data_IF_902352058115
#
_entry.id   IF_902352058115
#
_cell.length_a   1.000
_cell.length_b   1.000
_cell.length_c   1.000
_cell.angle_alpha   90.00
_cell.angle_beta   90.00
_cell.angle_gamma   90.00
#
_symmetry.space_group_name_H-M   'P 1'
#
loop_
_entity.id
_entity.type
_entity.pdbx_description
1 polymer ?
#
# COMPACT_ATOMS: atom_id res chain seq x y z
N UNK A 1 15.94 12.78 13.44
CA UNK A 1 16.59 11.31 13.43
C UNK A 1 14.99 10.47 13.53
N UNK A 2 14.37 10.12 12.16
CA UNK A 2 13.08 9.53 12.80
C UNK A 2 12.97 8.64 11.46
N UNK A 3 13.12 8.90 10.24
CA UNK A 3 13.44 8.21 9.04
C UNK A 3 14.63 7.25 8.62
N UNK A 4 16.15 7.70 9.44
CA UNK A 4 16.91 6.81 8.92
C UNK A 4 17.22 5.48 9.58
N UNK A 5 16.45 4.75 10.08
CA UNK A 5 16.62 3.28 10.54
C UNK A 5 15.39 2.56 9.92
N UNK A 6 15.20 1.99 8.46
CA UNK A 6 14.44 1.31 8.33
C UNK A 6 15.54 0.35 7.46
N UNK A 7 16.78 0.56 6.68
CA UNK A 7 17.91 0.08 6.30
C UNK A 7 18.44 -1.33 7.12
N UNK A 8 17.48 -1.84 8.03
CA UNK A 8 17.93 -3.07 9.02
C UNK A 8 16.42 -4.15 8.40
N UNK A 9 15.45 -3.87 7.75
CA UNK A 9 14.38 -4.59 7.88
C UNK A 9 14.68 -5.49 6.75
N UNK A 10 15.87 -5.54 5.39
CA UNK A 10 15.77 -7.23 4.75
C UNK A 10 14.90 -8.48 5.79
N UNK A 11 15.43 -8.91 6.30
CA UNK A 11 15.00 -9.94 7.02
C UNK A 11 13.46 -9.73 7.98
N UNK A 12 13.13 -8.84 8.25
CA UNK A 12 11.55 -8.95 8.92
C UNK A 12 10.78 -9.05 7.05
N UNK A 13 11.39 -8.18 5.88
CA UNK A 13 10.38 -8.16 4.85
C UNK A 13 9.99 -9.51 4.54
N UNK A 14 11.19 -10.69 4.48
CA UNK A 14 10.65 -11.96 4.07
C UNK A 14 10.17 -12.76 4.54
N UNK A 15 10.04 -12.46 5.96
CA UNK A 15 9.17 -12.93 7.34
C UNK A 15 7.86 -12.20 6.95
N UNK A 16 7.62 -11.18 7.31
CA UNK A 16 5.96 -10.86 6.85
C UNK A 16 5.45 -10.68 5.68
N UNK A 17 6.23 -10.71 4.61
CA UNK A 17 5.48 -10.89 3.25
C UNK A 17 4.93 -12.22 3.12
N UNK A 18 6.02 -13.48 3.75
CA UNK A 18 5.51 -14.51 3.67
C UNK A 18 4.68 -15.46 4.96
N UNK A 19 4.80 -14.51 6.07
CA UNK A 19 3.74 -14.76 7.17
C UNK A 19 2.51 -13.81 7.94
N UNK A 20 2.46 -12.57 6.88
CA UNK A 20 1.54 -11.64 7.52
C UNK A 20 0.05 -12.51 6.02
N UNK A 21 0.01 -12.82 5.58
CA UNK A 21 -1.03 -13.25 4.24
C UNK A 21 -1.67 -14.68 4.91
N UNK A 22 -0.58 -15.80 5.52
CA UNK A 22 -1.30 -16.59 5.95
C UNK A 22 -1.69 -16.55 7.93
N UNK A 23 -1.25 -15.57 8.30
CA UNK A 23 -1.92 -14.81 9.69
C UNK A 23 -3.07 -14.05 9.03
N UNK A 24 -3.83 -13.67 7.98
CA UNK A 24 -4.70 -12.37 7.69
C UNK A 24 -5.77 -14.08 7.38
N UNK A 25 -5.24 -14.96 6.65
CA UNK A 25 -6.35 -15.89 6.22
C UNK A 25 -5.80 -17.29 6.39
N UNK A 26 -6.40 -17.36 7.19
CA UNK A 26 -6.12 -18.78 8.21
C UNK A 26 -6.60 -19.81 7.64
N UNK A 27 -7.78 -20.01 7.11
CA UNK A 27 -8.24 -21.09 6.48
C UNK A 27 -7.18 -21.82 5.37
N UNK A 28 -7.24 -22.90 5.00
CA UNK A 28 -6.35 -23.64 4.22
C UNK A 28 -6.86 -23.23 3.01
N UNK A 29 -8.11 -23.20 2.55
CA UNK A 29 -8.95 -23.40 1.33
C UNK A 29 -8.83 -22.34 0.30
N UNK A 30 -7.79 -21.27 1.02
CA UNK A 30 -7.76 -19.99 0.88
C UNK A 30 -6.24 -19.64 0.22
N UNK A 31 -5.91 -20.24 -0.59
CA UNK A 31 -4.26 -20.25 -0.86
C UNK A 31 -4.37 -19.15 -2.19
N UNK A 32 -5.13 -19.08 -3.18
CA UNK A 32 -5.12 -18.27 -3.86
C UNK A 32 -5.38 -16.50 -3.84
N UNK A 33 -6.10 -16.49 -2.50
CA UNK A 33 -5.88 -15.66 -1.89
C UNK A 33 -4.73 -14.91 -0.70
N UNK A 34 -4.76 -16.03 -0.61
CA UNK A 34 -3.30 -15.88 0.21
C UNK A 34 -1.93 -14.96 -1.14
N UNK A 35 -1.74 -16.16 -2.16
CA UNK A 35 -1.19 -15.47 -3.28
C UNK A 35 -1.29 -14.00 -3.80
N UNK A 36 -2.54 -14.07 -3.93
CA UNK A 36 -3.09 -12.67 -4.03
C UNK A 36 -2.56 -11.11 -3.53
N UNK A 37 -2.86 -11.73 -2.17
CA UNK A 37 -2.83 -11.05 -1.12
C UNK A 37 -1.33 -10.64 -0.93
N UNK A 38 -0.33 -11.59 -1.33
CA UNK A 38 1.14 -11.52 -0.86
C UNK A 38 1.74 -10.89 -1.79
N UNK A 39 1.14 -10.65 -3.40
CA UNK A 39 1.69 -10.34 -4.74
C UNK A 39 1.42 -8.72 -4.07
N UNK A 40 0.05 -8.01 -3.58
CA UNK A 40 0.16 -7.16 -2.95
C UNK A 40 0.76 -6.45 -1.59
N UNK A 41 1.11 -7.36 -0.85
CA UNK A 41 2.19 -6.49 0.41
C UNK A 41 3.49 -6.86 -0.34
N UNK A 42 3.67 -6.97 -1.49
CA UNK A 42 5.09 -7.27 -1.88
C UNK A 42 5.11 -5.84 -2.06
N UNK A 43 4.05 -5.30 -3.40
CA UNK A 43 4.12 -4.01 -3.64
C UNK A 43 4.63 -2.95 -2.78
N UNK A 44 3.46 -2.68 -1.79
CA UNK A 44 3.77 -1.92 -0.74
C UNK A 44 5.18 -2.00 -0.57
N UNK A 45 5.53 -2.66 0.40
CA UNK A 45 7.41 -2.60 0.34
C UNK A 45 8.19 -2.27 -0.72
N UNK A 46 7.83 -2.75 -2.13
CA UNK A 46 8.91 -2.08 -3.05
C UNK A 46 8.53 -0.67 -3.53
N UNK A 47 7.55 -0.36 -3.38
CA UNK A 47 6.96 1.43 -3.72
C UNK A 47 7.75 2.24 -2.46
N UNK A 48 7.56 1.58 -0.87
CA UNK A 48 7.65 2.06 -0.03
C UNK A 48 9.54 2.24 -0.06
N UNK A 49 10.59 1.34 -0.14
CA UNK A 49 11.98 1.17 -0.45
C UNK A 49 12.21 2.56 -1.72
N UNK A 50 11.20 2.39 -2.60
CA UNK A 50 11.42 3.65 -3.82
C UNK A 50 10.96 4.74 -3.59
N UNK A 51 10.46 5.20 -2.61
CA UNK A 51 10.42 6.27 -1.68
C UNK A 51 11.58 6.64 -1.09
N UNK A 52 11.66 5.83 -0.01
CA UNK A 52 12.79 6.40 1.02
C UNK A 52 14.29 6.24 0.54
N UNK A 53 14.41 4.81 -0.18
CA UNK A 53 16.08 4.69 -0.97
C UNK A 53 16.58 5.45 -2.21
N UNK A 54 15.60 5.51 -2.90
CA UNK A 54 15.91 5.14 -4.52
C UNK A 54 15.38 6.80 -5.34
N UNK A 55 14.46 7.56 -4.73
CA UNK A 55 13.61 8.80 -5.27
C UNK A 55 14.50 10.06 -5.25
N UNK A 56 14.85 10.67 -6.13
CA UNK A 56 14.77 12.13 -5.59
C UNK A 56 13.36 12.94 -6.02
N UNK A 57 12.98 14.14 -5.10
CA UNK A 57 11.53 14.19 -4.93
C UNK A 57 10.90 14.53 -5.88
N UNK A 58 11.83 15.10 -7.40
CA UNK A 58 11.09 15.19 -8.21
C UNK A 58 10.68 14.26 -8.91
N UNK A 59 11.69 13.17 -9.23
CA UNK A 59 10.95 11.34 -9.71
C UNK A 59 9.83 11.58 -9.19
N UNK A 60 9.97 11.04 -7.78
CA UNK A 60 9.35 10.84 -6.61
C UNK A 60 7.61 11.25 -7.10
N UNK A 61 7.49 12.73 -7.12
CA UNK A 61 6.13 13.59 -7.51
C UNK A 61 5.66 12.93 -9.16
N UNK A 62 6.95 12.69 -9.91
CA UNK A 62 6.16 12.41 -11.15
C UNK A 62 5.51 10.82 -11.07
N UNK A 63 6.17 9.99 -10.41
CA UNK A 63 5.82 8.16 -10.02
C UNK A 63 4.34 8.29 -9.41
N UNK A 64 4.06 9.44 -8.15
CA UNK A 64 3.02 9.83 -7.96
C UNK A 64 2.09 10.36 -8.88
N UNK A 65 2.26 11.21 -9.81
CA UNK A 65 1.33 11.54 -10.77
C UNK A 65 1.19 10.61 -12.07
N UNK A 66 1.68 9.87 -12.46
CA UNK A 66 1.62 8.41 -13.28
C UNK A 66 0.83 7.65 -12.49
N UNK A 67 1.06 7.83 -11.12
CA UNK A 67 0.24 7.09 -10.60
C UNK A 67 -1.53 7.29 -10.22
N UNK A 68 -1.60 8.53 -10.37
CA UNK A 68 -3.53 9.24 -9.70
C UNK A 68 -3.87 9.15 -10.87
N UNK A 69 -3.02 9.49 -12.10
CA UNK A 69 -3.49 9.38 -13.80
C UNK A 69 -3.97 7.91 -13.93
N UNK A 70 -3.08 6.84 -13.38
CA UNK A 70 -3.17 5.31 -13.87
C UNK A 70 -3.05 5.06 -15.26
N UNK A 71 -2.25 5.88 -15.82
CA UNK A 71 -1.97 5.76 -17.14
C UNK A 71 -0.60 5.63 -17.39
N UNK A 72 -0.81 3.99 -18.71
CA UNK A 72 0.43 3.84 -19.12
C UNK A 72 1.62 4.29 -19.64
N UNK A 73 1.01 5.32 -20.90
CA UNK A 73 1.46 5.80 -21.47
C UNK A 73 2.27 6.78 -21.16
N UNK A 74 1.54 7.54 -20.13
CA UNK A 74 2.53 8.24 -19.18
C UNK A 74 3.61 7.67 -18.20
N UNK A 75 3.46 6.37 -18.00
CA UNK A 75 4.37 6.23 -17.49
C UNK A 75 5.88 5.96 -17.98
N UNK A 76 5.74 6.13 -19.84
CA UNK A 76 7.23 5.79 -20.32
C UNK A 76 7.79 7.16 -20.28
N UNK A 77 7.77 8.05 -19.28
CA UNK A 77 8.21 9.17 -18.74
C UNK A 77 9.00 8.82 -17.32
N UNK A 78 8.75 7.89 -16.64
CA UNK A 78 9.47 7.44 -15.42
C UNK A 78 11.20 6.97 -15.84
N UNK A 79 11.31 7.48 -14.89
CA UNK A 79 12.79 6.38 -14.70
C UNK A 79 12.40 4.70 -14.90
N UNK A 80 13.44 3.69 -15.26
CA UNK A 80 13.34 2.38 -15.75
C UNK A 80 12.87 1.54 -14.47
N UNK A 81 13.33 2.12 -13.52
CA UNK A 81 12.68 1.35 -12.10
C UNK A 81 11.09 1.18 -11.94
N UNK A 82 10.75 2.73 -11.80
CA UNK A 82 9.72 3.10 -11.21
C UNK A 82 8.67 3.06 -12.88
N UNK A 83 8.77 2.59 -13.33
CA UNK A 83 8.57 2.35 -15.03
C UNK A 83 8.04 0.80 -14.72
N UNK A 84 9.19 -0.16 -14.44
CA UNK A 84 8.45 -1.36 -14.47
C UNK A 84 8.22 -1.51 -13.38
N UNK A 85 8.25 -0.74 -11.83
CA UNK A 85 6.98 -1.24 -10.89
C UNK A 85 5.79 -0.32 -11.10
N UNK A 86 5.44 0.72 -12.03
CA UNK A 86 4.43 0.69 -12.09
C UNK A 86 3.56 -0.43 -12.86
N UNK A 87 4.01 -0.44 -13.93
CA UNK A 87 3.58 -1.81 -15.15
C UNK A 87 3.01 -3.00 -14.13
N UNK A 88 4.09 -3.41 -13.63
CA UNK A 88 3.78 -4.72 -12.56
C UNK A 88 2.32 -4.58 -11.58
N UNK A 89 2.54 -3.33 -11.49
CA UNK A 89 1.42 -2.99 -10.38
C UNK A 89 0.07 -2.61 -11.05
N UNK A 90 0.11 -2.11 -12.42
CA UNK A 90 -1.11 -2.04 -13.34
C UNK A 90 -1.72 -3.60 -13.38
N UNK A 91 -0.62 -4.52 -14.09
CA UNK A 91 -0.57 -5.54 -14.18
C UNK A 91 -1.65 -6.55 -13.08
N UNK A 92 -0.99 -6.60 -12.13
CA UNK A 92 -1.28 -6.97 -10.68
C UNK A 92 -2.75 -6.55 -10.54
N UNK A 93 -3.03 -5.31 -10.61
CA UNK A 93 -4.42 -4.32 -10.27
C UNK A 93 -5.37 -5.46 -10.98
N UNK A 94 -4.88 -5.55 -12.25
CA UNK A 94 -6.10 -6.01 -13.06
C UNK A 94 -6.37 -7.12 -13.20
N UNK A 95 -5.09 -7.94 -12.78
CA UNK A 95 -5.08 -9.79 -12.40
C UNK A 95 -6.42 -9.73 -11.30
N UNK A 96 -6.04 -9.30 -10.29
CA UNK A 96 -6.74 -9.17 -9.26
C UNK A 96 -8.23 -8.71 -9.67
N UNK A 97 -8.79 -7.22 -10.01
CA UNK A 97 -10.14 -6.72 -10.58
C UNK A 97 -10.89 -8.25 -11.32
N UNK A 98 -9.89 -8.57 -12.24
CA UNK A 98 -10.37 -9.46 -12.83
C UNK A 98 -11.24 -11.31 -12.33
N UNK A 99 -10.17 -11.57 -11.74
CA UNK A 99 -10.34 -12.75 -10.43
C UNK A 99 -11.57 -12.50 -9.61
N UNK A 100 -11.55 -11.17 -8.92
CA UNK A 100 -12.59 -10.40 -8.12
C UNK A 100 -14.02 -11.06 -8.92
N UNK A 101 -13.88 -10.14 -10.09
CA UNK A 101 -15.31 -10.45 -11.04
C UNK A 101 -15.56 -11.52 -11.21
N UNK A 102 -14.03 -12.05 -11.94
CA UNK A 102 -15.19 -13.75 -12.42
C UNK A 102 -15.65 -14.79 -11.24
N UNK A 103 -15.10 -14.69 -10.16
CA UNK A 103 -15.57 -15.40 -8.41
C UNK A 103 -16.52 -14.87 -8.10
N UNK A 104 -16.85 -13.30 -7.92
CA UNK A 104 -18.04 -12.93 -7.00
C UNK A 104 -18.56 -11.86 -7.64
N UNK A 105 -18.53 -11.64 -9.29
CA UNK A 105 -19.44 -10.74 -9.43
C UNK A 105 -19.41 -9.42 -9.52
N UNK A 106 -18.22 -8.91 -9.04
CA UNK A 106 -17.67 -7.62 -8.55
C UNK A 106 -16.61 -6.80 -9.21
N UNK A 107 -16.62 -5.37 -9.88
CA UNK A 107 -15.43 -5.14 -10.26
C UNK A 107 -14.56 -4.23 -9.17
N UNK A 108 -13.37 -4.56 -8.37
CA UNK A 108 -12.95 -3.93 -7.23
C UNK A 108 -12.15 -2.81 -8.12
N UNK A 109 -11.44 -2.49 -9.45
CA UNK A 109 -11.06 -1.94 -9.63
C UNK A 109 -10.59 -0.10 -9.67
N UNK A 110 -11.74 0.06 -9.14
CA UNK A 110 -12.07 1.59 -8.77
C UNK A 110 -11.37 1.88 -7.07
N UNK A 111 -11.70 0.97 -6.44
CA UNK A 111 -11.54 0.62 -5.21
C UNK A 111 -10.21 0.36 -4.74
N UNK A 112 -9.52 -0.41 -5.43
CA UNK A 112 -7.66 -0.84 -5.35
C UNK A 112 -7.35 0.50 -6.08
N UNK A 113 -7.53 0.68 -6.86
CA UNK A 113 -6.83 2.43 -7.73
C UNK A 113 -6.56 3.28 -6.74
N UNK A 114 -7.84 3.80 -6.00
CA UNK A 114 -8.03 5.02 -5.16
C UNK A 114 -7.28 4.73 -3.76
N UNK A 115 -7.12 3.24 -3.26
CA UNK A 115 -6.75 2.40 -2.25
C UNK A 115 -4.77 3.21 -2.32
N UNK A 116 -4.48 2.40 -3.52
CA UNK A 116 -2.93 2.97 -3.95
C UNK A 116 -2.70 4.01 -4.34
N UNK A 117 -3.54 4.96 -5.02
CA UNK A 117 -3.30 6.42 -4.81
C UNK A 117 -3.05 7.10 -3.22
N UNK A 118 -3.74 6.69 -2.80
CA UNK A 118 -3.96 7.05 -1.37
C UNK A 118 -2.95 6.91 -0.65
N UNK A 119 -1.79 5.38 -0.81
CA UNK A 119 -0.59 5.26 0.14
C UNK A 119 0.56 6.29 -0.79
N UNK A 120 0.63 6.33 -2.16
CA UNK A 120 1.56 7.27 -2.98
C UNK A 120 1.48 8.41 -2.60
N UNK A 121 0.37 9.33 -2.34
CA UNK A 121 0.35 10.27 -1.72
C UNK A 121 0.84 10.28 -0.33
N UNK A 122 0.42 9.46 0.75
CA UNK A 122 1.38 9.63 1.55
C UNK A 122 2.79 9.28 1.98
N UNK A 123 3.33 8.26 0.73
CA UNK A 123 4.40 8.54 1.21
C UNK A 123 5.16 10.02 0.40
N UNK A 124 4.90 10.58 -0.46
CA UNK A 124 5.35 11.80 -1.15
C UNK A 124 5.07 12.63 -0.54
N UNK A 125 4.14 12.90 1.02
CA UNK A 125 4.11 13.68 1.72
C UNK A 125 5.39 13.32 2.70
N UNK A 126 5.78 12.16 3.27
CA UNK A 126 6.99 12.01 4.29
C UNK A 126 8.57 12.33 3.31
N UNK A 127 8.06 12.11 1.94
CA UNK A 127 9.36 12.31 0.93
C UNK A 127 9.23 13.81 1.27
N UNK A 128 8.34 14.44 1.28
CA UNK A 128 8.74 16.33 1.32
C UNK A 128 8.96 16.75 2.81
N UNK A 129 8.58 16.09 3.78
CA UNK A 129 8.74 17.15 4.64
C UNK A 129 10.64 15.78 4.77
N UNK A 130 10.88 14.90 4.94
CA UNK A 130 11.95 14.71 4.61
C UNK A 130 12.86 15.24 3.78
N UNK A 131 12.80 15.96 1.89
CA UNK A 131 13.46 16.42 1.99
C UNK A 131 13.74 17.79 2.25
N UNK A 132 12.37 18.96 2.91
CA UNK A 132 12.24 19.97 3.16
C UNK A 132 13.64 19.51 5.16
N UNK A 133 13.43 19.28 5.37
CA UNK A 133 13.70 19.26 7.17
C UNK A 133 12.46 19.86 7.67
N UNK A 134 11.38 19.57 7.39
CA UNK A 134 10.16 19.66 8.31
C UNK A 134 10.17 18.98 8.66
N UNK A 135 9.62 19.13 10.47
CA UNK A 135 9.22 18.08 11.39
C UNK A 135 7.56 18.67 11.58
N UNK A 136 7.12 17.75 10.99
CA UNK A 136 5.76 17.98 10.89
C UNK A 136 5.06 17.53 13.00
N UNK A 137 3.82 18.19 12.92
CA UNK A 137 3.19 17.99 14.32
C UNK A 137 2.72 16.22 14.66
N UNK A 138 2.84 15.95 15.86
CA UNK A 138 2.95 14.26 15.75
C UNK A 138 1.36 13.93 15.38
N UNK A 139 0.45 14.93 15.58
CA UNK A 139 -1.12 14.65 14.74
C UNK A 139 -0.96 14.61 13.84
N UNK A 140 -0.17 15.46 12.61
CA UNK A 140 0.23 15.45 11.08
C UNK A 140 0.68 14.11 10.47
N UNK A 141 1.96 13.81 11.12
CA UNK A 141 2.36 12.62 11.59
C UNK A 141 1.81 11.76 11.11
N UNK A 142 0.95 11.21 11.97
CA UNK A 142 0.09 9.93 12.45
C UNK A 142 -1.01 10.17 11.88
N UNK A 143 -1.42 11.12 10.90
CA UNK A 143 -2.79 11.29 10.19
C UNK A 143 -2.18 10.85 8.81
N UNK A 144 -1.04 11.16 8.70
CA UNK A 144 -0.11 10.75 7.18
C UNK A 144 0.31 9.05 7.50
N UNK A 145 0.58 9.01 8.45
CA UNK A 145 1.40 7.28 8.33
C UNK A 145 0.39 6.64 9.19
N UNK A 146 -0.59 6.71 9.54
CA UNK A 146 -1.90 5.70 8.82
C UNK A 146 -2.38 5.55 8.00
N UNK A 147 -1.80 6.44 6.89
CA UNK A 147 -1.85 5.71 4.93
C UNK A 147 -0.36 4.74 5.07
N UNK A 148 0.35 6.10 5.21
CA UNK A 148 1.60 5.59 4.84
C UNK A 148 1.94 4.09 5.47
N UNK A 149 1.09 3.79 6.24
CA UNK A 149 1.58 1.96 6.52
C UNK A 149 1.17 1.02 5.71
N UNK A 150 0.53 1.28 4.76
CA UNK A 150 -0.12 0.48 4.08
C UNK A 150 -1.07 -0.95 4.10
N UNK A 151 -1.81 -0.78 5.68
CA UNK A 151 -2.55 -1.64 6.25
C UNK A 151 -3.75 -1.60 5.10
N UNK A 152 -4.20 0.00 4.85
CA UNK A 152 -5.50 -0.06 4.42
C UNK A 152 -5.54 -0.90 2.75
N UNK A 153 -4.59 -0.82 2.33
CA UNK A 153 -4.53 -1.57 0.88
C UNK A 153 -4.67 -3.42 1.44
N UNK A 154 -3.73 -3.50 2.58
CA UNK A 154 -4.43 -5.18 2.69
C UNK A 154 -5.67 -5.49 3.40
N UNK A 155 -6.32 -4.50 4.03
CA UNK A 155 -7.84 -5.01 4.42
C UNK A 155 -8.34 -4.49 3.05
N UNK A 156 -8.25 -3.66 2.09
CA UNK A 156 -9.28 -3.50 0.86
C UNK A 156 -9.36 -4.97 0.27
N UNK A 157 -7.78 -5.11 -0.30
CA UNK A 157 -7.63 -6.26 -0.75
C UNK A 157 -8.33 -8.13 -0.07
N UNK A 158 -8.20 -7.75 0.90
CA UNK A 158 -8.62 -9.01 1.70
C UNK A 158 -10.22 -8.97 1.39
N UNK A 159 -10.94 -7.85 1.40
CA UNK A 159 -12.36 -7.81 1.54
C UNK A 159 -12.93 -8.18 -0.26
N UNK A 160 -11.68 -7.66 -1.23
CA UNK A 160 -12.51 -8.05 -2.52
C UNK A 160 -12.06 -9.72 -2.88
N UNK A 161 -10.86 -9.97 -2.34
CA UNK A 161 -10.65 -11.47 -2.56
C UNK A 161 -11.65 -12.34 -1.76
N UNK A 162 -11.89 -11.68 -0.36
CA UNK A 162 -12.97 -12.93 0.04
C UNK A 162 -14.51 -12.94 -0.81
N UNK A 163 -14.27 -11.72 -1.10
CA UNK A 163 -16.02 -11.20 -1.69
C UNK A 163 -16.96 -11.33 -0.83
N UNK A 164 -16.82 -11.58 0.87
CA UNK A 164 -17.72 -11.69 1.15
C UNK A 164 -18.83 -10.66 2.01
N UNK A 165 -20.26 -10.44 1.47
CA UNK A 165 -21.19 -9.61 1.62
C UNK A 165 -20.52 -8.59 0.39
N UNK A 166 -20.28 -8.78 -0.58
CA UNK A 166 -19.93 -7.22 -1.90
C UNK A 166 -21.72 -6.61 -1.86
N UNK A 167 -21.22 -5.65 -1.60
CA UNK A 167 -22.46 -4.85 -2.22
C UNK A 167 -21.85 -3.53 -2.08
N UNK A 168 -22.63 -2.83 -3.14
CA UNK A 168 -22.28 -1.44 -3.33
C UNK A 168 -21.87 -0.29 -2.30
N UNK A 169 -22.93 -0.87 -1.10
CA UNK A 169 -23.02 0.57 0.19
C UNK A 169 -22.06 -0.59 0.85
N UNK A 170 -21.34 -1.37 0.89
CA UNK A 170 -20.53 -2.47 1.66
C UNK A 170 -18.73 -1.48 1.19
N UNK A 171 -19.19 -1.64 -0.18
CA UNK A 171 -17.83 -1.26 -0.62
C UNK A 171 -17.83 0.19 -0.98
N UNK A 172 -18.80 1.14 -0.43
CA UNK A 172 -18.33 2.82 0.00
C UNK A 172 -18.21 2.77 1.21
N UNK A 173 -18.65 2.18 2.22
CA UNK A 173 -18.12 1.92 3.61
C UNK A 173 -16.65 1.98 3.59
N UNK A 174 -16.23 0.80 2.93
CA UNK A 174 -14.64 0.30 2.47
C UNK A 174 -13.75 1.66 1.95
N UNK A 175 -14.15 2.22 0.95
CA UNK A 175 -13.89 3.23 0.03
C UNK A 175 -14.13 4.26 1.33
N UNK A 176 -14.71 4.53 1.81
CA UNK A 176 -14.76 5.27 3.23
C UNK A 176 -13.46 5.61 4.29
N UNK A 177 -12.55 4.41 4.20
CA UNK A 177 -11.64 4.16 5.48
C UNK A 177 -12.74 4.22 6.37
N UNK A 178 -13.50 3.28 6.71
CA UNK A 178 -13.76 3.30 8.23
C UNK A 178 -12.88 3.15 9.27
N UNK A 179 -13.66 3.15 10.64
CA UNK A 179 -13.09 3.25 11.95
C UNK A 179 -11.86 2.22 12.13
N UNK A 180 -12.20 0.88 12.11
CA UNK A 180 -11.97 -0.37 11.55
C UNK A 180 -10.45 -0.39 11.03
N UNK A 181 -10.47 -0.12 9.63
CA UNK A 181 -9.61 0.38 8.84
C UNK A 181 -8.36 1.31 9.88
N UNK A 182 -8.91 2.36 9.91
CA UNK A 182 -8.12 3.63 10.49
C UNK A 182 -7.33 2.99 11.79
N UNK A 183 -8.04 2.30 12.68
CA UNK A 183 -7.92 1.53 14.44
C UNK A 183 -6.52 0.91 14.42
N UNK A 184 -6.92 0.05 13.48
CA UNK A 184 -5.83 -1.02 12.91
C UNK A 184 -4.85 -0.47 11.96
N UNK A 185 -4.83 0.41 11.37
CA UNK A 185 -3.46 0.93 10.62
C UNK A 185 -2.88 2.00 11.33
N UNK A 186 -3.79 2.27 12.61
CA UNK A 186 -2.79 3.40 13.37
C UNK A 186 -2.03 2.59 14.92
N UNK A 187 -2.86 1.69 14.94
CA UNK A 187 -1.92 0.80 15.84
C UNK A 187 -0.85 -0.06 15.39
N UNK A 188 -0.99 -0.51 14.47
CA UNK A 188 0.22 -0.89 13.55
C UNK A 188 1.26 0.03 12.71
N UNK A 189 0.97 1.23 12.54
CA UNK A 189 1.52 2.22 12.53
C UNK A 189 2.70 2.55 13.67
N UNK A 190 1.88 2.64 15.00
CA UNK A 190 2.46 3.19 16.47
C UNK A 190 3.07 2.32 16.84
N UNK A 191 2.78 0.62 16.68
CA UNK A 191 4.02 -0.89 17.01
C UNK A 191 4.92 -0.34 15.99
N UNK A 192 5.37 -0.12 14.84
CA UNK A 192 6.25 -0.19 14.25
C UNK A 192 7.25 0.88 14.66
N UNK A 193 6.81 1.96 14.76
CA UNK A 193 7.49 3.31 15.40
C UNK A 193 7.86 3.14 16.71
N UNK A 194 7.79 2.41 17.48
CA UNK A 194 8.03 2.10 18.76
C UNK A 194 9.29 1.12 18.65
N UNK A 195 9.27 0.39 18.14
CA UNK A 195 10.07 -0.53 17.56
C UNK A 195 11.20 -0.44 17.20
N UNK A 196 11.45 0.98 16.44
CA UNK A 196 12.58 1.88 16.15
C UNK A 196 13.12 2.94 16.98
N UNK A 197 12.14 3.22 18.23
CA UNK A 197 12.59 4.50 19.12
C UNK A 197 13.61 3.95 20.34
N UNK A 198 13.51 2.36 20.53
CA UNK A 198 14.33 2.04 21.38
C UNK A 198 16.11 1.72 20.71
N UNK A 199 16.09 2.01 19.57
CA UNK A 199 17.70 2.18 18.88
C UNK A 199 18.60 3.41 19.15
#
# INVERSE_FOLDING_TARGET
MMIFIRLHFTFVYSDNMVTLPPACLTNPTLSEERVELTKAISFIYIIDDTFDLYGTLHKLTMFTDVMSRWDIAASEQLPDGMKICFKALYNLNNEISTKTYQKHGFNPTHSLRKAWESLFKAFLVEAEWFASGNIPRGEDYLNNGIISSGVHIVLVHIFFLLGQRLTQENVEIIDGFPRIISSVAKFLRLWDDFGIAEV
#
